data_IF_543938718458
#
_entry.id   IF_543938718458
#
_cell.length_a   1.000
_cell.length_b   1.000
_cell.length_c   1.000
_cell.angle_alpha   90.00
_cell.angle_beta   90.00
_cell.angle_gamma   90.00
#
_symmetry.space_group_name_H-M   'P 1'
#
loop_
_entity.id
_entity.type
_entity.pdbx_description
1 polymer ?
#
# COMPACT_ATOMS: atom_id res chain seq x y z
N UNK A 1 0.56 10.69 -7.36
CA UNK A 1 -0.20 11.49 -5.92
C UNK A 1 0.48 11.65 -4.80
N UNK A 2 1.07 12.51 -3.87
CA UNK A 2 1.72 12.10 -2.93
C UNK A 2 1.49 12.75 -1.32
N UNK A 3 0.89 12.12 -0.72
CA UNK A 3 0.00 12.76 0.79
C UNK A 3 1.13 12.20 2.47
N UNK A 4 1.19 13.73 3.06
CA UNK A 4 2.17 13.65 3.93
C UNK A 4 1.05 13.15 4.74
N UNK A 5 1.23 12.36 6.11
CA UNK A 5 0.55 11.51 7.15
C UNK A 5 0.92 12.55 8.37
N UNK A 6 0.00 13.05 8.80
CA UNK A 6 0.18 14.39 10.54
C UNK A 6 0.97 13.17 11.39
N UNK A 7 0.97 12.03 11.59
CA UNK A 7 0.91 11.31 12.74
C UNK A 7 2.50 10.30 12.51
N UNK A 8 3.31 10.56 11.36
CA UNK A 8 3.97 9.72 11.05
C UNK A 8 3.96 8.41 10.36
N UNK A 9 4.35 7.34 10.13
CA UNK A 9 4.69 5.89 9.47
C UNK A 9 4.23 5.02 10.62
N UNK A 10 2.65 6.03 11.53
CA UNK A 10 1.84 4.95 11.95
C UNK A 10 0.90 3.77 10.61
N UNK A 11 1.30 2.45 11.47
CA UNK A 11 0.48 1.31 10.41
C UNK A 11 -0.63 2.31 9.37
N UNK A 12 -1.58 2.16 10.78
CA UNK A 12 -3.13 2.18 10.91
C UNK A 12 -3.59 3.60 10.15
N UNK A 13 -2.73 4.86 10.36
CA UNK A 13 -2.94 5.98 9.38
C UNK A 13 -2.57 5.68 8.28
N UNK A 14 -1.27 5.42 7.73
CA UNK A 14 -0.74 5.02 6.69
C UNK A 14 -2.69 4.18 5.81
N UNK A 15 -2.78 3.03 6.61
CA UNK A 15 -4.05 2.33 5.73
C UNK A 15 -5.34 3.04 5.76
N UNK A 16 -5.58 3.63 6.28
CA UNK A 16 -6.13 4.66 6.27
C UNK A 16 -6.09 5.40 5.25
N UNK A 17 -5.21 6.30 5.22
CA UNK A 17 -4.89 7.23 4.04
C UNK A 17 -5.07 6.30 2.60
N UNK A 18 -4.35 4.99 2.42
CA UNK A 18 -4.33 4.25 1.44
C UNK A 18 -5.61 3.89 1.09
N UNK A 19 -6.75 3.16 2.22
CA UNK A 19 -8.27 2.91 2.08
C UNK A 19 -8.62 4.34 1.09
N UNK A 20 -8.43 5.33 1.78
CA UNK A 20 -9.41 6.59 1.02
C UNK A 20 -9.13 6.87 -0.69
N UNK A 21 -7.75 6.99 -0.93
CA UNK A 21 -6.96 7.01 -1.85
C UNK A 21 -7.68 6.08 -2.57
N UNK A 22 -7.83 4.88 -2.84
CA UNK A 22 -8.32 3.76 -3.38
C UNK A 22 -9.44 3.14 -3.46
N UNK A 23 -10.19 3.94 -2.86
CA UNK A 23 -11.83 3.78 -3.00
C UNK A 23 -12.44 4.10 -4.24
N UNK A 24 -12.04 5.42 -4.79
CA UNK A 24 -12.47 5.88 -6.29
C UNK A 24 -12.03 4.38 -6.93
N UNK A 25 -11.59 3.97 -6.91
CA UNK A 25 -10.53 2.72 -8.18
C UNK A 25 -11.13 1.34 -7.27
N UNK A 26 -11.70 1.15 -6.25
CA UNK A 26 -11.73 -0.12 -5.80
C UNK A 26 -12.87 -1.15 -7.16
N UNK A 27 -13.28 -0.73 -7.77
CA UNK A 27 -13.87 -1.68 -9.03
C UNK A 27 -12.97 -1.93 -9.95
N UNK A 28 -11.99 -1.19 -10.38
CA UNK A 28 -10.75 -0.93 -11.43
C UNK A 28 -9.29 -1.69 -10.89
N UNK A 29 -9.33 -2.30 -9.74
CA UNK A 29 -8.03 -2.09 -9.57
C UNK A 29 -8.26 -3.69 -8.26
N UNK A 30 -7.93 -4.41 -8.63
CA UNK A 30 -8.15 -6.10 -8.24
C UNK A 30 -6.82 -6.21 -7.05
N UNK A 31 -5.63 -5.71 -7.14
CA UNK A 31 -4.51 -6.14 -6.12
C UNK A 31 -3.61 -4.77 -6.21
N UNK A 32 -2.75 -4.99 -5.00
CA UNK A 32 -1.85 -3.99 -4.66
C UNK A 32 -0.67 -4.62 -4.30
N UNK A 33 0.46 -4.26 -4.88
CA UNK A 33 1.33 -4.67 -4.82
C UNK A 33 2.56 -3.48 -4.07
N UNK A 34 3.52 -3.50 -2.62
CA UNK A 34 3.52 -3.00 -1.73
C UNK A 34 5.37 -3.42 -1.52
N UNK A 35 6.16 -2.50 -0.99
CA UNK A 35 7.71 -3.07 -0.23
C UNK A 35 6.94 -3.55 1.03
N UNK A 36 7.89 -4.36 1.40
CA UNK A 36 7.67 -4.70 2.85
C UNK A 36 7.84 -3.92 4.15
N UNK A 37 7.64 -2.63 3.46
CA UNK A 37 7.82 -1.84 4.48
C UNK A 37 6.93 -1.81 6.07
N UNK A 38 7.31 -1.63 7.46
CA UNK A 38 6.69 -1.38 8.13
C UNK A 38 5.17 -0.34 8.38
N UNK A 39 5.53 0.50 8.01
CA UNK A 39 3.90 0.94 7.42
C UNK A 39 3.16 -0.03 7.09
N UNK A 40 3.09 -0.92 6.22
CA UNK A 40 2.18 -1.52 5.83
C UNK A 40 2.01 -3.10 6.93
N UNK A 41 2.24 -2.90 8.06
CA UNK A 41 1.55 -3.98 8.86
C UNK A 41 0.57 -4.36 9.11
N UNK A 42 -0.68 -3.40 8.94
CA UNK A 42 -2.33 -3.78 8.86
C UNK A 42 -2.66 -3.94 7.32
N UNK A 43 -1.43 -4.38 6.46
CA UNK A 43 -2.42 -4.85 5.29
C UNK A 43 -3.57 -5.85 4.92
N UNK A 44 -3.83 -6.53 6.14
CA UNK A 44 -5.23 -7.27 6.19
C UNK A 44 -6.26 -6.76 6.58
N UNK A 45 -6.18 -5.39 6.79
CA UNK A 45 -7.64 -4.88 7.20
C UNK A 45 -7.95 -4.37 5.90
N UNK A 46 -6.89 -3.66 5.27
CA UNK A 46 -6.93 -3.05 4.01
C UNK A 46 -7.32 -4.13 2.94
N UNK A 47 -7.26 -5.14 2.61
CA UNK A 47 -7.24 -6.24 1.81
C UNK A 47 -9.36 -6.94 2.38
N UNK A 48 -9.15 -6.90 3.63
CA UNK A 48 -10.86 -6.87 4.04
C UNK A 48 -11.23 -5.79 3.30
N UNK A 49 -11.20 -4.12 3.60
CA UNK A 49 -11.83 -3.22 3.19
C UNK A 49 -12.10 -3.11 1.72
N UNK A 50 -10.87 -3.12 1.31
CA UNK A 50 -11.23 -2.63 0.00
C UNK A 50 -11.33 -4.18 -1.03
N UNK A 51 -11.38 -5.31 -0.60
CA UNK A 51 -12.07 -6.50 -1.19
C UNK A 51 -11.05 -6.93 -2.46
N UNK A 52 -9.71 -6.89 -2.31
CA UNK A 52 -8.36 -7.05 -2.98
C UNK A 52 -7.10 -7.55 -2.18
N UNK A 53 -6.60 -8.12 -3.10
CA UNK A 53 -5.39 -8.71 -2.17
C UNK A 53 -3.66 -7.70 -2.39
N UNK A 54 -3.34 -7.80 -1.26
CA UNK A 54 -1.82 -7.30 -1.56
C UNK A 54 -0.93 -7.66 -1.40
N UNK A 55 0.09 -8.03 -2.01
CA UNK A 55 1.63 -8.72 -2.49
C UNK A 55 2.31 -7.95 -1.50
N UNK A 56 3.44 -8.48 -1.22
CA UNK A 56 4.53 -7.67 -0.64
C UNK A 56 5.90 -8.02 -2.02
N UNK A 57 6.74 -7.25 -2.51
CA UNK A 57 8.47 -7.46 -3.12
C UNK A 57 8.66 -8.22 -2.25
N UNK A 58 9.43 -9.12 -2.72
CA UNK A 58 10.54 -9.71 -2.07
C UNK A 58 11.87 -8.80 -1.47
N UNK A 59 12.59 -9.43 -0.25
CA UNK A 59 13.21 -8.60 0.31
C UNK A 59 14.77 -8.88 -0.77
N UNK A 60 15.30 -8.51 -0.88
CA UNK A 60 16.89 -7.65 -1.66
C UNK A 60 16.32 -7.98 -3.40
N UNK A 61 15.33 -8.15 -3.76
CA UNK A 61 15.25 -7.93 -5.07
C UNK A 61 14.52 -6.84 -6.14
N UNK A 62 16.17 -5.79 -5.86
CA UNK A 62 15.79 -4.33 -6.15
C UNK A 62 15.35 -4.24 -7.80
N UNK A 63 15.34 -5.41 -8.82
CA UNK A 63 14.81 -5.45 -10.11
C UNK A 63 13.40 -5.65 -10.05
N UNK A 64 12.51 -6.15 -9.01
CA UNK A 64 10.88 -6.07 -9.14
C UNK A 64 10.65 -4.43 -8.16
N UNK A 65 11.47 -4.06 -7.65
CA UNK A 65 11.14 -2.83 -7.57
C UNK A 65 11.38 -1.34 -8.70
N UNK A 66 12.04 -1.43 -9.48
CA UNK A 66 12.14 -0.73 -10.67
C UNK A 66 11.13 0.18 -10.97
N UNK A 67 9.93 -0.50 -10.92
CA UNK A 67 8.28 0.06 -11.45
C UNK A 67 7.92 0.93 -10.05
N UNK A 68 8.30 0.67 -8.78
CA UNK A 68 7.91 1.34 -7.78
C UNK A 68 9.06 2.45 -7.37
N UNK A 69 10.04 2.53 -7.56
CA UNK A 69 11.00 3.30 -6.85
C UNK A 69 11.92 4.90 -8.43
N UNK A 70 10.78 4.36 -9.15
CA UNK A 70 11.18 5.71 -10.27
C UNK A 70 10.91 6.95 -9.76
N UNK A 71 11.46 8.01 -9.32
CA UNK A 71 11.39 9.18 -8.84
C UNK A 71 10.09 10.24 -9.57
#
# INVERSE_FOLDING_TARGET
>A
MIRKLEKGKDAKGVSQAVYLMLLPYKHNVKTITTDNGPEFADHKWLEKALDMKIYFAHPYCSWEKGLIEVY
#
